data_IF_734477589974
#
_entry.id   IF_734477589974
#
_cell.length_a   1.000
_cell.length_b   1.000
_cell.length_c   1.000
_cell.angle_alpha   90.00
_cell.angle_beta   90.00
_cell.angle_gamma   90.00
#
_symmetry.space_group_name_H-M   'P 1'
#
loop_
_entity.id
_entity.type
_entity.pdbx_description
1 polymer ?
#
# COMPACT_ATOMS: atom_id res chain seq x y z
N UNK A 1 6.17 -11.62 31.14
CA UNK A 1 6.02 -12.75 29.87
C UNK A 1 4.76 -12.83 29.21
N UNK A 2 5.19 -12.52 28.13
CA UNK A 2 3.85 -12.15 27.26
C UNK A 2 2.87 -13.24 27.30
N UNK A 3 1.87 -13.54 27.58
CA UNK A 3 0.50 -15.14 27.57
C UNK A 3 0.64 -15.57 26.67
N UNK A 4 0.61 -14.87 25.46
CA UNK A 4 0.97 -15.41 24.17
C UNK A 4 1.76 -15.74 23.10
N UNK A 5 3.05 -15.98 23.64
CA UNK A 5 4.10 -15.90 23.33
C UNK A 5 4.54 -17.34 23.35
N UNK A 6 4.49 -18.11 21.49
CA UNK A 6 4.88 -19.09 21.02
C UNK A 6 6.36 -19.37 21.04
N UNK A 7 6.91 -20.27 21.57
CA UNK A 7 8.68 -20.32 21.35
C UNK A 7 9.29 -21.39 20.67
N UNK A 8 7.54 -22.40 20.59
CA UNK A 8 8.15 -23.37 19.24
C UNK A 8 7.98 -22.61 18.33
N UNK A 9 7.25 -22.12 17.51
CA UNK A 9 7.14 -21.37 16.20
C UNK A 9 8.39 -20.15 16.17
N UNK A 10 8.98 -19.38 17.06
CA UNK A 10 10.22 -18.90 17.29
C UNK A 10 11.53 -19.96 17.20
N UNK A 11 11.55 -20.60 17.60
CA UNK A 11 12.83 -21.77 17.87
C UNK A 11 12.55 -22.27 16.29
N UNK A 12 11.39 -23.36 15.35
CA UNK A 12 11.07 -23.91 14.45
C UNK A 12 11.85 -22.62 13.21
N UNK A 13 11.12 -21.70 13.37
CA UNK A 13 11.57 -20.47 12.29
C UNK A 13 13.01 -20.69 11.97
N UNK A 14 14.09 -20.19 13.46
CA UNK A 14 14.82 -19.16 13.41
C UNK A 14 15.81 -20.52 13.05
N UNK A 15 15.83 -22.21 13.11
CA UNK A 15 16.39 -23.06 12.84
C UNK A 15 16.08 -23.26 11.07
N UNK A 16 14.95 -22.94 10.82
CA UNK A 16 14.64 -23.25 9.53
C UNK A 16 15.20 -21.64 8.47
N UNK A 17 15.50 -20.78 9.13
CA UNK A 17 16.13 -19.50 8.30
C UNK A 17 17.86 -19.79 8.57
N UNK A 18 18.27 -20.70 9.48
CA UNK A 18 20.08 -21.18 9.62
C UNK A 18 20.49 -19.67 10.70
N UNK A 19 19.58 -19.15 11.57
CA UNK A 19 20.10 -18.12 12.04
C UNK A 19 20.67 -18.22 13.19
N UNK A 20 21.90 -17.92 13.67
CA UNK A 20 23.08 -18.36 14.33
C UNK A 20 22.63 -17.69 16.48
N UNK A 21 21.19 -18.46 16.69
CA UNK A 21 20.80 -17.87 18.16
C UNK A 21 22.19 -17.47 18.80
N UNK A 22 23.57 -17.79 18.73
CA UNK A 22 24.82 -17.82 19.92
C UNK A 22 25.46 -16.27 18.96
N UNK A 23 24.59 -16.21 18.49
CA UNK A 23 25.34 -14.74 18.00
C UNK A 23 24.35 -13.16 18.61
N UNK A 24 25.44 -12.27 18.76
CA UNK A 24 24.57 -11.26 19.44
C UNK A 24 24.08 -10.37 18.12
N UNK A 25 22.83 -10.16 18.03
CA UNK A 25 21.81 -9.73 17.15
C UNK A 25 22.73 -8.08 16.24
N UNK A 26 23.32 -7.43 16.74
CA UNK A 26 24.26 -6.35 16.41
C UNK A 26 25.42 -6.58 15.28
N UNK A 27 25.15 -8.32 15.22
CA UNK A 27 26.73 -9.03 14.38
C UNK A 27 25.86 -10.06 13.65
N UNK A 28 24.24 -10.14 13.81
CA UNK A 28 23.25 -10.27 12.20
C UNK A 28 23.74 -9.81 10.76
N UNK A 29 23.66 -10.43 9.76
CA UNK A 29 22.92 -9.51 8.79
C UNK A 29 22.26 -8.98 8.52
N UNK A 30 21.87 -7.82 7.92
CA UNK A 30 20.40 -6.83 7.34
C UNK A 30 19.14 -7.72 7.54
N UNK A 31 19.21 -8.60 6.40
CA UNK A 31 18.31 -9.64 6.43
C UNK A 31 18.16 -10.78 7.21
N UNK A 32 19.22 -11.15 8.48
CA UNK A 32 19.12 -11.86 9.48
C UNK A 32 18.34 -10.84 10.14
N UNK A 33 19.17 -9.99 10.76
CA UNK A 33 18.06 -9.04 11.76
C UNK A 33 16.13 -9.30 11.49
N UNK A 34 16.16 -8.56 9.96
CA UNK A 34 14.72 -8.69 10.06
C UNK A 34 13.71 -9.61 9.93
N UNK A 35 14.32 -10.96 9.62
CA UNK A 35 13.91 -12.18 9.87
C UNK A 35 13.73 -12.78 11.30
N UNK A 36 14.58 -12.03 12.17
CA UNK A 36 14.21 -12.32 13.72
C UNK A 36 13.21 -11.64 13.91
N UNK A 37 13.30 -10.32 13.42
CA UNK A 37 12.01 -8.85 14.21
C UNK A 37 11.02 -9.79 13.74
N UNK A 38 10.81 -10.33 12.48
CA UNK A 38 9.96 -10.81 12.08
C UNK A 38 9.16 -12.03 12.79
N UNK A 39 10.15 -13.07 13.17
CA UNK A 39 9.92 -14.25 13.98
C UNK A 39 9.25 -13.82 15.35
N UNK A 40 10.13 -12.56 15.85
CA UNK A 40 9.46 -12.38 17.11
C UNK A 40 8.15 -11.53 17.27
N UNK A 41 7.49 -10.61 16.24
CA UNK A 41 6.39 -10.64 15.74
C UNK A 41 5.64 -11.66 15.66
N UNK A 42 5.78 -12.26 15.07
CA UNK A 42 4.75 -13.86 14.78
C UNK A 42 4.98 -14.63 15.92
N UNK A 43 5.53 -14.89 16.90
CA UNK A 43 5.90 -15.55 18.08
C UNK A 43 4.70 -15.08 19.36
N UNK A 44 4.70 -13.74 18.93
CA UNK A 44 3.40 -12.64 19.75
C UNK A 44 2.31 -13.15 19.23
N UNK A 45 1.84 -13.89 18.42
CA UNK A 45 0.33 -14.58 18.05
C UNK A 45 -0.76 -13.37 18.11
N UNK A 46 -0.19 -12.24 17.48
CA UNK A 46 -1.19 -11.19 16.85
C UNK A 46 -1.80 -10.65 16.12
N UNK A 47 -3.03 -10.98 16.34
CA UNK A 47 -3.60 -10.74 14.80
C UNK A 47 -3.78 -9.63 14.01
N UNK A 48 -2.72 -8.70 13.83
CA UNK A 48 -2.59 -7.42 13.72
C UNK A 48 -1.08 -7.15 13.45
N UNK A 49 -0.26 -7.11 12.50
CA UNK A 49 1.53 -7.15 12.47
C UNK A 49 1.54 -5.97 12.25
N UNK A 50 2.12 -5.01 12.77
CA UNK A 50 3.05 -3.61 12.22
C UNK A 50 4.29 -3.93 11.97
N UNK A 51 4.56 -3.38 10.80
CA UNK A 51 5.71 -3.63 10.19
C UNK A 51 6.35 -2.00 9.67
N UNK A 52 7.52 -1.40 10.14
CA UNK A 52 7.54 -0.28 9.92
C UNK A 52 9.16 -0.23 9.30
N UNK A 53 8.97 0.51 7.90
CA UNK A 53 10.24 -0.16 6.94
C UNK A 53 11.12 -1.54 6.84
N UNK A 54 10.27 -2.28 7.12
CA UNK A 54 10.74 -3.74 7.09
C UNK A 54 12.28 -4.08 6.55
N UNK A 55 12.00 -4.03 5.21
CA UNK A 55 13.43 -4.38 4.32
C UNK A 55 13.72 -2.72 3.90
N UNK A 56 13.55 -1.65 4.65
CA UNK A 56 14.75 -0.40 4.32
C UNK A 56 15.93 -0.76 3.83
N UNK A 57 16.45 -1.55 4.87
CA UNK A 57 18.22 -1.95 5.07
C UNK A 57 18.95 -3.32 4.41
N UNK A 58 17.75 -3.54 3.34
CA UNK A 58 17.96 -4.85 2.60
C UNK A 58 18.45 -4.90 1.49
N UNK A 59 19.32 -5.91 0.88
CA UNK A 59 19.77 -5.46 -0.43
C UNK A 59 18.47 -6.03 -0.88
N UNK A 60 18.82 -6.31 -2.46
CA UNK A 60 17.28 -6.71 -3.10
C UNK A 60 16.64 -8.10 -3.28
N UNK A 61 17.79 -9.04 -3.12
CA UNK A 61 17.43 -10.45 -2.92
C UNK A 61 16.96 -10.89 -1.38
N UNK A 62 17.34 -10.25 -0.41
CA UNK A 62 16.73 -10.50 0.85
C UNK A 62 15.41 -9.60 1.38
N UNK A 63 15.07 -8.93 0.01
CA UNK A 63 13.77 -7.84 0.51
C UNK A 63 12.97 -8.73 0.15
N UNK A 64 12.97 -9.66 -1.36
CA UNK A 64 11.81 -10.22 -2.18
C UNK A 64 11.63 -11.16 -1.22
N UNK A 65 12.72 -12.14 -0.66
CA UNK A 65 12.61 -13.44 0.06
C UNK A 65 12.01 -12.62 1.39
N UNK A 66 12.42 -11.74 1.98
CA UNK A 66 11.43 -11.09 3.25
C UNK A 66 9.81 -10.71 2.84
N UNK A 67 9.44 -10.01 1.82
CA UNK A 67 8.26 -10.13 1.04
C UNK A 67 7.63 -11.52 0.66
N UNK A 68 8.46 -12.26 0.28
CA UNK A 68 7.70 -14.14 -0.01
C UNK A 68 7.55 -14.43 1.12
N UNK A 69 8.20 -14.11 1.84
CA UNK A 69 7.40 -15.01 3.61
C UNK A 69 6.44 -14.31 4.59
N UNK A 70 6.33 -13.04 4.10
CA UNK A 70 5.57 -12.09 4.82
C UNK A 70 3.90 -12.61 4.01
N UNK A 71 4.38 -12.77 2.86
CA UNK A 71 2.81 -13.32 2.05
C UNK A 71 2.35 -14.58 2.23
N UNK A 72 3.28 -15.41 2.12
CA UNK A 72 3.51 -16.73 2.47
C UNK A 72 2.49 -17.07 4.24
N UNK A 73 3.17 -16.76 5.14
CA UNK A 73 2.56 -16.34 6.61
C UNK A 73 1.32 -15.73 6.67
N UNK A 74 0.86 -14.56 5.67
CA UNK A 74 -0.41 -13.95 5.77
C UNK A 74 -1.61 -14.85 4.85
N UNK A 75 -1.02 -15.67 3.80
CA UNK A 75 -1.42 -16.63 3.39
C UNK A 75 -1.81 -17.73 4.46
N UNK A 76 -1.30 -18.30 5.00
CA UNK A 76 -1.29 -19.42 5.40
C UNK A 76 -2.13 -19.61 7.12
N UNK A 77 -2.07 -18.27 7.83
CA UNK A 77 -2.33 -18.16 8.94
C UNK A 77 -3.41 -16.94 8.89
N UNK A 78 -4.03 -16.46 8.13
CA UNK A 78 -4.98 -15.50 8.16
C UNK A 78 -4.90 -14.24 8.73
N UNK A 79 -3.56 -13.43 8.65
CA UNK A 79 -2.74 -12.93 9.37
C UNK A 79 -3.13 -11.36 8.84
N UNK A 80 -3.22 -10.41 9.72
CA UNK A 80 -3.34 -8.93 9.12
C UNK A 80 -1.76 -7.86 9.24
N UNK A 81 -1.35 -7.86 7.49
CA UNK A 81 0.21 -6.98 8.22
C UNK A 81 -0.53 -5.44 7.81
N UNK A 82 0.15 -4.67 8.26
CA UNK A 82 0.57 -3.10 8.31
C UNK A 82 2.09 -2.91 8.27
N UNK A 83 2.35 -2.22 6.48
CA UNK A 83 3.89 -2.46 6.14
C UNK A 83 3.61 -0.75 5.60
N UNK A 84 4.33 0.14 6.31
CA UNK A 84 5.21 1.15 6.01
C UNK A 84 6.25 0.90 4.92
N UNK A 85 6.27 1.50 3.61
CA UNK A 85 7.30 1.58 2.79
C UNK A 85 7.11 2.78 2.07
N UNK A 86 8.54 3.46 1.82
CA UNK A 86 9.00 4.65 1.02
C UNK A 86 9.24 4.16 -0.71
N UNK A 87 9.27 2.85 -0.95
CA UNK A 87 9.77 2.07 -1.81
C UNK A 87 8.37 1.60 -2.56
N UNK A 88 7.38 2.59 -3.10
CA UNK A 88 6.09 2.24 -4.12
C UNK A 88 5.91 1.04 -4.59
N UNK A 89 7.34 1.18 -5.52
CA UNK A 89 7.29 -0.16 -6.69
C UNK A 89 7.26 -1.26 -6.10
N UNK A 90 7.62 -1.61 -4.83
CA UNK A 90 8.02 -3.35 -4.46
C UNK A 90 6.18 -3.18 -3.87
N UNK A 91 5.81 -2.17 -3.01
CA UNK A 91 3.86 -2.46 -2.80
C UNK A 91 2.61 -2.99 -3.63
N UNK A 92 3.12 -2.33 -4.54
CA UNK A 92 2.68 -3.02 -5.90
C UNK A 92 1.97 -4.53 -6.01
N UNK A 93 3.23 -5.36 -5.99
CA UNK A 93 2.77 -6.76 -5.99
C UNK A 93 2.38 -7.29 -4.76
N UNK A 94 2.44 -6.51 -3.75
CA UNK A 94 1.59 -7.40 -2.47
C UNK A 94 0.40 -6.56 -1.67
N UNK A 95 -0.25 -5.86 -2.43
CA UNK A 95 -0.67 -4.31 -1.66
C UNK A 95 -2.54 -5.08 -2.26
N UNK A 96 -2.97 -4.81 -1.14
CA UNK A 96 -4.46 -5.20 -1.40
C UNK A 96 -5.49 -4.13 -0.82
N UNK A 97 -4.58 -3.38 0.14
CA UNK A 97 -5.13 -2.20 0.74
C UNK A 97 -4.20 -1.14 0.55
N UNK A 98 -4.25 -0.22 -0.06
CA UNK A 98 -3.59 1.42 0.18
C UNK A 98 -4.07 2.20 1.19
N UNK A 99 -3.34 2.24 1.85
CA UNK A 99 -3.13 3.69 2.91
C UNK A 99 -2.31 4.87 2.34
N UNK A 100 -2.59 6.10 1.51
CA UNK A 100 -1.53 7.04 1.62
C UNK A 100 -1.69 8.17 2.65
N UNK A 101 -0.43 8.54 3.14
CA UNK A 101 -0.63 9.01 4.29
C UNK A 101 0.19 10.71 3.85
N UNK A 102 0.12 11.80 4.37
CA UNK A 102 0.41 12.71 4.10
C UNK A 102 0.20 13.91 4.89
N UNK A 103 1.54 14.79 6.00
CA UNK A 103 1.18 15.61 6.40
C UNK A 103 0.25 15.35 7.82
N UNK A 104 0.38 13.95 8.29
CA UNK A 104 -0.43 13.29 9.27
C UNK A 104 -1.88 13.14 9.31
N UNK A 105 -1.74 13.34 7.92
CA UNK A 105 -3.43 12.93 7.40
C UNK A 105 -3.82 12.19 6.24
N UNK A 106 -4.46 11.14 6.51
CA UNK A 106 -4.74 9.83 5.20
C UNK A 106 -5.76 10.92 4.16
N UNK A 107 -4.69 10.77 2.81
CA UNK A 107 -4.72 11.62 1.86
C UNK A 107 -6.43 10.51 0.81
N UNK A 108 -5.64 9.13 0.69
CA UNK A 108 -6.31 8.01 0.17
C UNK A 108 -6.42 6.93 1.33
N UNK A 109 -7.64 6.05 0.80
CA UNK A 109 -7.33 4.77 1.49
C UNK A 109 -8.59 3.70 0.86
N UNK A 110 -8.39 2.70 0.52
CA UNK A 110 -9.10 1.42 -0.05
C UNK A 110 -8.67 0.20 -0.52
N UNK A 111 -8.95 -0.31 -1.20
CA UNK A 111 -8.62 -1.70 -2.17
C UNK A 111 -8.17 -1.29 -3.38
N UNK A 112 -6.98 -1.86 -3.43
CA UNK A 112 -5.49 -1.17 -4.19
C UNK A 112 -5.85 -0.98 -5.56
N UNK A 113 -7.04 -2.30 -6.43
CA UNK A 113 -7.27 -2.45 -7.39
C UNK A 113 -8.63 -1.44 -7.96
N UNK A 114 -9.30 -1.29 -6.64
CA UNK A 114 -10.71 -0.34 -6.56
C UNK A 114 -9.94 1.07 -7.17
N UNK A 115 -9.35 1.58 -6.03
CA UNK A 115 -8.48 2.76 -6.59
C UNK A 115 -7.91 3.29 -7.70
N UNK A 116 -7.26 1.92 -8.38
CA UNK A 116 -6.38 2.23 -9.48
C UNK A 116 -7.66 2.47 -10.61
N UNK A 117 -8.50 1.56 -10.49
CA UNK A 117 -10.13 1.94 -11.55
C UNK A 117 -10.84 3.16 -11.22
N UNK A 118 -10.64 3.50 -10.08
CA UNK A 118 -11.36 4.74 -9.68
C UNK A 118 -10.25 6.24 -10.34
N UNK A 119 -9.33 6.03 -11.08
CA UNK A 119 -8.41 6.93 -11.05
C UNK A 119 -7.83 6.80 -13.02
N UNK A 120 -7.69 8.14 -13.44
CA UNK A 120 -6.97 7.81 -14.76
C UNK A 120 -5.78 9.08 -14.91
N UNK A 121 -5.26 9.15 -16.31
CA UNK A 121 -4.42 9.80 -16.15
C UNK A 121 -4.94 10.55 -17.67
N UNK A 122 -5.06 12.01 -17.88
CA UNK A 122 -5.52 12.36 -18.88
C UNK A 122 -4.94 13.37 -19.36
N UNK A 123 -4.65 13.45 -20.52
CA UNK A 123 -3.60 14.27 -21.58
C UNK A 123 -4.89 15.28 -22.16
N UNK A 124 -4.76 16.29 -22.23
CA UNK A 124 -5.97 17.71 -22.42
C UNK A 124 -4.83 18.95 -22.96
N UNK A 125 -5.52 19.31 -23.81
CA UNK A 125 -5.02 20.75 -24.20
C UNK A 125 -4.60 21.70 -22.82
N UNK A 126 -3.55 22.61 -22.78
CA UNK A 126 -3.07 22.80 -21.48
C UNK A 126 -4.04 23.80 -20.93
N UNK A 127 -4.89 24.54 -21.81
CA UNK A 127 -6.20 26.02 -22.05
C UNK A 127 -7.16 25.40 -21.04
N UNK A 128 -7.48 23.74 -20.98
CA UNK A 128 -8.50 22.89 -20.16
C UNK A 128 -8.69 22.88 -18.76
N UNK A 129 -9.93 23.98 -18.71
CA UNK A 129 -9.78 24.33 -17.29
C UNK A 129 -10.76 22.52 -16.48
N UNK A 130 -9.94 22.80 -15.11
CA UNK A 130 -10.21 21.52 -14.01
C UNK A 130 -11.76 21.40 -14.40
N UNK A 131 -12.89 22.57 -14.07
CA UNK A 131 -13.87 22.20 -14.13
C UNK A 131 -14.75 21.52 -15.21
N UNK A 132 -13.87 21.45 -16.69
CA UNK A 132 -14.55 20.73 -17.47
C UNK A 132 -13.84 18.86 -17.68
N UNK A 133 -13.14 19.10 -16.66
CA UNK A 133 -12.81 17.36 -16.08
C UNK A 133 -13.71 16.62 -15.79
N UNK A 134 -13.88 15.67 -16.26
CA UNK A 134 -14.51 13.84 -15.18
C UNK A 134 -13.83 14.18 -13.71
N UNK A 135 -15.14 14.38 -12.90
CA UNK A 135 -14.55 13.97 -11.62
C UNK A 135 -13.79 14.77 -11.22
N UNK A 136 -12.77 14.88 -9.98
CA UNK A 136 -11.83 15.82 -9.40
C UNK A 136 -10.28 15.60 -9.85
N UNK A 137 -9.61 17.10 -10.17
CA UNK A 137 -8.25 17.01 -10.48
C UNK A 137 -7.71 16.70 -9.08
N UNK A 138 -6.79 15.47 -9.03
CA UNK A 138 -6.03 15.03 -8.15
C UNK A 138 -4.35 16.29 -8.02
N UNK A 139 -3.98 16.02 -9.12
CA UNK A 139 -2.87 16.76 -9.59
C UNK A 139 -2.91 16.97 -10.84
N UNK A 140 -1.91 18.30 -10.99
CA UNK A 140 -2.27 18.91 -12.50
C UNK A 140 -0.12 18.94 -12.78
N UNK A 141 0.29 18.24 -13.99
CA UNK A 141 1.47 19.01 -14.98
C UNK A 141 1.49 19.41 -16.13
N UNK A 142 1.85 21.02 -16.26
CA UNK A 142 1.48 21.30 -17.31
C UNK A 142 2.89 21.15 -18.60
N UNK A 143 2.90 21.38 -19.56
CA UNK A 143 3.61 21.36 -20.43
C UNK A 143 3.68 22.22 -21.39
N UNK A 144 4.32 22.40 -22.52
CA UNK A 144 3.99 23.75 -23.47
C UNK A 144 2.57 23.59 -24.20
N UNK A 145 2.00 22.97 -24.26
CA UNK A 145 1.12 22.47 -25.30
C UNK A 145 0.10 21.44 -24.46
N UNK A 146 0.10 20.83 -23.88
CA UNK A 146 -0.77 19.94 -22.59
C UNK A 146 -0.34 20.17 -21.42
N UNK A 147 -1.20 19.85 -20.79
CA UNK A 147 -1.48 19.19 -19.49
C UNK A 147 -1.86 17.51 -19.37
N UNK A 148 -1.41 16.96 -18.30
CA UNK A 148 -1.50 15.80 -18.06
C UNK A 148 -1.91 15.90 -16.72
N UNK A 149 -3.16 15.39 -16.59
CA UNK A 149 -4.10 15.49 -14.90
C UNK A 149 -4.28 13.97 -14.54
N UNK A 150 -4.28 13.96 -13.05
CA UNK A 150 -4.40 12.52 -12.63
C UNK A 150 -5.99 12.88 -12.66
N UNK A 151 -6.81 12.18 -12.36
CA UNK A 151 -8.71 12.36 -11.96
C UNK A 151 -8.62 11.63 -11.51
N UNK A 152 -9.71 12.17 -9.77
CA UNK A 152 -10.59 10.64 -9.84
C UNK A 152 -12.07 11.11 -10.28
N UNK A 153 -12.32 9.78 -10.78
CA UNK A 153 -14.20 9.79 -10.91
C UNK A 153 -14.65 8.86 -11.16
N UNK A 154 -16.21 8.76 -10.87
CA UNK A 154 -16.95 7.61 -11.16
C UNK A 154 -16.78 6.70 -12.65
N UNK A 155 -15.89 5.28 -12.29
CA UNK A 155 -15.88 4.60 -13.69
C UNK A 155 -16.94 4.87 -15.12
N UNK A 156 -17.98 4.91 -14.96
CA UNK A 156 -19.15 5.55 -15.77
C UNK A 156 -18.50 6.74 -16.39
N UNK A 157 -18.10 7.80 -15.66
CA UNK A 157 -17.52 9.18 -16.17
C UNK A 157 -16.48 9.33 -16.83
N UNK A 158 -15.62 8.42 -16.45
CA UNK A 158 -14.72 8.11 -17.18
C UNK A 158 -14.78 7.07 -18.63
N UNK A 159 -15.74 6.33 -18.60
CA UNK A 159 -16.09 5.61 -19.82
C UNK A 159 -16.13 6.56 -20.83
N UNK A 160 -16.90 7.68 -20.74
CA UNK A 160 -18.00 8.99 -21.40
C UNK A 160 -16.93 10.06 -22.31
N UNK A 161 -15.74 10.23 -21.94
CA UNK A 161 -15.06 11.34 -22.63
C UNK A 161 -14.00 10.96 -23.21
N UNK A 162 -14.60 10.53 -24.32
CA UNK A 162 -14.29 10.79 -25.72
C UNK A 162 -14.00 12.20 -26.09
N UNK A 163 -13.53 13.09 -25.66
CA UNK A 163 -13.34 14.46 -26.31
C UNK A 163 -12.49 14.66 -27.22
N UNK A 164 -12.63 15.20 -28.52
CA UNK A 164 -11.47 15.50 -29.67
C UNK A 164 -10.29 15.82 -28.72
N UNK A 165 -9.20 15.48 -29.09
CA UNK A 165 -8.01 16.00 -28.72
C UNK A 165 -7.88 15.79 -27.00
N UNK A 166 -8.11 14.82 -26.30
CA UNK A 166 -8.30 14.21 -24.97
C UNK A 166 -7.55 13.01 -25.38
N UNK A 167 -6.72 12.28 -24.22
CA UNK A 167 -6.41 10.65 -23.82
C UNK A 167 -6.32 10.52 -22.70
N UNK A 168 -6.93 9.38 -22.80
CA UNK A 168 -7.34 9.22 -21.28
C UNK A 168 -6.06 7.67 -21.09
N UNK A 169 -5.30 7.55 -20.45
CA UNK A 169 -4.69 6.21 -19.83
C UNK A 169 -4.79 5.80 -18.65
N UNK A 170 -4.88 4.45 -18.28
CA UNK A 170 -5.09 3.94 -16.92
C UNK A 170 -3.89 4.68 -16.33
N UNK A 171 -4.46 4.73 -14.62
CA UNK A 171 -2.76 5.15 -13.63
C UNK A 171 -2.23 4.51 -13.70
N UNK A 172 -1.02 3.85 -13.37
CA UNK A 172 -0.02 2.82 -12.64
C UNK A 172 -0.06 3.42 -11.02
N UNK A 173 0.08 2.17 -10.25
CA UNK A 173 0.28 2.34 -8.66
C UNK A 173 1.02 3.39 -8.25
N UNK A 174 2.70 3.75 -9.02
CA UNK A 174 3.19 4.51 -8.54
C UNK A 174 2.75 5.79 -8.74
N UNK A 175 2.36 6.22 -10.05
CA UNK A 175 1.28 7.53 -10.16
C UNK A 175 0.35 7.84 -9.59
N UNK A 176 -0.57 6.96 -8.94
CA UNK A 176 -1.17 7.23 -8.14
C UNK A 176 -1.10 7.67 -7.03
N UNK A 177 0.36 6.99 -6.33
CA UNK A 177 0.14 7.10 -5.12
C UNK A 177 1.70 8.78 -5.20
N UNK A 178 2.19 8.55 -6.09
CA UNK A 178 3.40 10.11 -6.43
C UNK A 178 1.96 11.16 -6.48
N UNK A 179 1.38 11.07 -6.72
CA UNK A 179 -0.33 11.95 -7.42
C UNK A 179 -0.89 13.06 -6.18
N UNK A 180 -1.11 11.70 -5.01
CA UNK A 180 -1.39 12.04 -3.68
C UNK A 180 -0.79 12.57 -2.73
N UNK A 181 0.34 11.90 -2.83
CA UNK A 181 1.85 12.62 -2.06
C UNK A 181 2.24 14.25 -2.46
N UNK A 182 2.13 14.08 -3.62
CA UNK A 182 2.81 15.81 -3.95
C UNK A 182 1.42 16.72 -4.26
N UNK A 183 0.22 15.97 -3.84
CA UNK A 183 -0.43 17.23 -3.69
C UNK A 183 -0.62 18.23 -2.74
N UNK A 184 -0.75 19.38 -3.03
CA UNK A 184 -0.44 20.55 -1.81
C UNK A 184 -1.70 20.32 -0.70
N UNK A 185 -0.79 20.04 0.75
CA UNK A 185 -1.89 19.68 1.57
C UNK A 185 -3.00 20.63 1.70
N UNK A 186 -4.23 20.58 1.98
CA UNK A 186 -5.15 20.94 2.03
C UNK A 186 -4.99 21.34 3.30
N UNK A 187 -3.93 22.00 3.73
CA UNK A 187 -3.96 22.31 5.46
C UNK A 187 -5.13 23.13 5.90
N UNK A 188 -6.33 22.62 6.35
CA UNK A 188 -6.83 24.01 7.09
C UNK A 188 -7.85 24.70 5.64
N UNK A 189 -9.18 23.46 4.98
CA UNK A 189 -10.46 24.20 4.58
C UNK A 189 -11.33 23.45 4.74
N UNK A 190 -12.02 23.21 5.97
CA UNK A 190 -13.44 22.45 6.11
C UNK A 190 -13.16 21.26 6.47
N UNK A 191 -13.44 21.11 8.06
CA UNK A 191 -13.63 19.71 8.57
C UNK A 191 -14.66 18.81 8.08
N UNK A 192 -14.26 17.69 7.32
CA UNK A 192 -15.22 16.97 6.78
C UNK A 192 -15.08 15.78 7.27
N UNK A 193 -15.93 14.91 7.92
CA UNK A 193 -15.28 14.12 8.81
C UNK A 193 -15.10 12.58 7.69
N UNK A 194 -13.94 12.11 7.37
CA UNK A 194 -13.81 10.87 6.31
C UNK A 194 -14.98 9.89 6.41
N UNK A 195 -15.51 9.58 5.28
CA UNK A 195 -16.95 8.42 5.09
C UNK A 195 -16.11 7.06 5.92
N UNK A 196 -17.14 6.89 6.92
CA UNK A 196 -17.01 5.61 7.98
C UNK A 196 -16.83 4.47 6.95
N UNK A 197 -15.22 3.96 6.90
CA UNK A 197 -15.16 2.81 6.17
C UNK A 197 -16.32 1.57 6.83
N UNK A 198 -16.85 0.93 6.07
CA UNK A 198 -17.54 -0.04 6.02
C UNK A 198 -17.09 -1.14 6.09
N UNK A 199 -16.90 -1.56 7.52
CA UNK A 199 -15.92 -2.79 7.46
C UNK A 199 -16.94 -4.15 6.90
N UNK A 200 -15.81 -4.47 5.90
CA UNK A 200 -16.27 -5.89 5.62
C UNK A 200 -16.43 -7.11 6.65
N UNK A 201 -17.99 -7.18 6.74
CA UNK A 201 -18.45 -8.26 7.73
C UNK A 201 -17.75 -9.42 7.55
N UNK A 202 -17.54 -10.56 8.55
CA UNK A 202 -17.02 -11.48 8.30
C UNK A 202 -17.68 -12.73 7.45
N UNK A 203 -16.87 -12.79 6.52
CA UNK A 203 -17.07 -13.94 5.40
C UNK A 203 -17.57 -15.24 5.98
N UNK A 204 -18.82 -15.45 6.14
CA UNK A 204 -19.55 -16.95 6.82
C UNK A 204 -19.13 -17.57 5.60
N UNK A 205 -18.11 -18.52 5.55
CA UNK A 205 -17.93 -19.93 4.69
C UNK A 205 -19.24 -21.07 5.30
N UNK A 206 -19.88 -20.95 4.58
CA UNK A 206 -20.97 -21.61 4.43
C UNK A 206 -20.89 -23.44 4.55
N UNK A 207 -20.81 -24.06 5.52
CA UNK A 207 -20.13 -25.47 5.55
C UNK A 207 -21.40 -26.05 4.85
N UNK A 208 -21.68 -26.78 3.78
CA UNK A 208 -22.64 -27.51 3.12
C UNK A 208 -22.20 -29.52 3.33
N UNK A 209 -22.94 -29.58 4.13
CA UNK A 209 -22.87 -31.22 4.78
C UNK A 209 -22.97 -31.65 3.50
#
# INVERSE_FOLDING_TARGET
MNPSWDQELADARTDALGIPVNRKIRRLSGGQRAQVSLTMALAKQAPLLVLDEPVSSLDPVARLDFMRDVMSIAADQALTFLISSHVVAELERYCDWLIILSGGHVQLAGPADDLLAAHQLLTVPRATPDASLPGTAIQRTDSDRHSTVLVRADPVQLAVHGQAGWQADPVSFEQLVMGYLQRPSVAAATGNPAPAAERPGPSTKAVSQ
#
